data_IF_089249021829
#
_entry.id   IF_089249021829
#
_cell.length_a   1.000
_cell.length_b   1.000
_cell.length_c   1.000
_cell.angle_alpha   90.00
_cell.angle_beta   90.00
_cell.angle_gamma   90.00
#
_symmetry.space_group_name_H-M   'P 1'
#
loop_
_entity.id
_entity.type
_entity.pdbx_description
1 polymer ?
#
# COMPACT_ATOMS: atom_id res chain seq x y z
N UNK A 1 -32.21 16.46 10.95
CA UNK A 1 -31.30 15.44 10.16
C UNK A 1 -30.34 14.42 10.82
N UNK A 2 -30.61 13.12 11.18
CA UNK A 2 -29.41 12.55 11.98
C UNK A 2 -28.16 12.43 11.21
N UNK A 3 -27.22 13.05 12.19
CA UNK A 3 -25.62 12.80 11.23
C UNK A 3 -25.11 11.51 10.56
N UNK A 4 -24.95 11.80 9.74
CA UNK A 4 -24.07 10.05 9.03
C UNK A 4 -22.93 10.26 9.72
N UNK A 5 -22.23 9.39 10.58
CA UNK A 5 -20.86 8.74 10.87
C UNK A 5 -20.55 7.78 10.15
N UNK A 6 -19.15 8.22 9.29
CA UNK A 6 -18.39 7.45 8.56
C UNK A 6 -17.66 6.83 9.15
N UNK A 7 -16.92 5.61 9.84
CA UNK A 7 -16.27 5.18 10.41
C UNK A 7 -14.39 4.25 9.91
N UNK A 8 -15.48 3.95 8.54
CA UNK A 8 -14.68 2.71 8.15
C UNK A 8 -13.29 2.97 6.72
N UNK A 9 -12.78 4.10 7.58
CA UNK A 9 -11.47 4.65 6.67
C UNK A 9 -10.68 3.67 6.59
N UNK A 10 -10.79 2.39 6.95
CA UNK A 10 -9.67 1.15 6.54
C UNK A 10 -10.04 0.56 5.17
N UNK A 11 -11.48 0.83 4.59
CA UNK A 11 -12.04 0.38 3.84
C UNK A 11 -11.49 1.54 2.45
N UNK A 12 -12.00 2.51 2.68
CA UNK A 12 -12.05 4.15 1.72
C UNK A 12 -12.06 5.41 2.68
N UNK A 13 -11.43 6.58 2.65
CA UNK A 13 -11.16 7.88 2.87
C UNK A 13 -11.64 8.63 1.65
N UNK A 14 -12.36 10.04 2.30
CA UNK A 14 -13.16 10.61 1.89
C UNK A 14 -11.98 11.45 1.08
N UNK A 15 -12.52 12.22 -0.26
CA UNK A 15 -11.21 12.83 -0.55
C UNK A 15 -11.52 14.13 0.02
N UNK A 16 -10.04 14.67 0.02
CA UNK A 16 -9.71 15.91 0.64
C UNK A 16 -9.65 16.87 -0.44
N UNK A 17 -10.35 17.68 0.15
CA UNK A 17 -10.44 19.12 -0.65
C UNK A 17 -9.50 20.19 -1.84
N UNK A 18 -8.32 20.14 -1.31
CA UNK A 18 -7.13 20.71 -1.60
C UNK A 18 -6.65 19.97 -3.05
N UNK A 19 -6.81 18.03 -2.04
CA UNK A 19 -6.69 17.52 -3.21
C UNK A 19 -7.56 17.66 -4.47
N UNK A 20 -8.71 17.41 -4.59
CA UNK A 20 -9.89 17.52 -5.47
C UNK A 20 -9.55 19.23 -5.69
N UNK A 21 -9.12 19.90 -5.47
CA UNK A 21 -9.01 21.27 -6.34
C UNK A 21 -8.33 21.73 -7.14
N UNK A 22 -6.73 20.73 -6.75
CA UNK A 22 -5.31 20.56 -7.39
C UNK A 22 -6.01 19.72 -8.76
N UNK A 23 -6.99 18.84 -8.77
CA UNK A 23 -7.38 17.93 -10.01
C UNK A 23 -7.75 18.71 -11.23
N UNK A 24 -9.05 19.51 -10.91
CA UNK A 24 -9.59 20.35 -11.53
C UNK A 24 -9.14 20.92 -12.62
N UNK A 25 -8.11 21.60 -12.63
CA UNK A 25 -7.37 22.02 -13.76
C UNK A 25 -6.88 21.12 -15.04
N UNK A 26 -6.36 19.73 -14.96
CA UNK A 26 -6.57 18.75 -15.73
C UNK A 26 -7.27 17.92 -16.32
N UNK A 27 -8.85 17.84 -15.68
CA UNK A 27 -9.97 17.77 -16.07
C UNK A 27 -10.75 18.97 -16.92
N UNK A 28 -10.14 19.59 -17.27
CA UNK A 28 -10.89 20.74 -17.61
C UNK A 28 -10.06 21.89 -18.75
N UNK A 29 -9.15 22.28 -18.09
CA UNK A 29 -8.41 23.27 -18.71
C UNK A 29 -7.05 22.67 -19.40
N UNK A 30 -6.03 21.88 -19.08
CA UNK A 30 -5.15 21.48 -19.31
C UNK A 30 -4.97 19.70 -19.42
N UNK A 31 -5.87 19.17 -20.51
CA UNK A 31 -6.42 18.19 -20.57
C UNK A 31 -4.96 17.08 -21.67
N UNK A 32 -4.43 17.61 -21.98
CA UNK A 32 -3.40 17.43 -23.30
C UNK A 32 -2.49 15.85 -22.76
N UNK A 33 -2.25 15.04 -23.77
CA UNK A 33 -1.94 14.19 -23.34
C UNK A 33 -0.63 13.78 -23.37
N UNK A 34 0.07 13.71 -21.77
CA UNK A 34 1.73 14.18 -21.79
C UNK A 34 2.66 13.56 -22.03
N UNK A 35 2.30 12.61 -22.86
CA UNK A 35 3.36 11.57 -24.04
C UNK A 35 3.41 12.18 -25.22
N UNK A 36 2.85 13.29 -25.28
CA UNK A 36 2.98 14.05 -27.11
C UNK A 36 4.26 14.64 -27.15
N UNK A 37 4.61 15.24 -27.98
CA UNK A 37 5.43 16.28 -28.15
C UNK A 37 5.66 17.53 -28.27
N UNK A 38 4.52 18.07 -28.65
CA UNK A 38 3.60 19.17 -29.11
C UNK A 38 3.51 20.10 -27.34
N UNK A 39 3.44 21.61 -27.65
CA UNK A 39 3.65 22.30 -26.63
C UNK A 39 2.11 22.04 -25.37
N UNK A 40 1.07 21.98 -26.10
CA UNK A 40 -0.08 21.88 -25.11
C UNK A 40 0.39 20.46 -24.03
N UNK A 41 1.70 19.50 -24.48
CA UNK A 41 1.48 18.65 -23.70
C UNK A 41 2.78 18.31 -22.40
N UNK A 42 3.14 19.72 -22.52
CA UNK A 42 4.66 20.35 -21.34
C UNK A 42 3.79 20.54 -20.04
N UNK A 43 2.65 20.97 -19.84
CA UNK A 43 2.45 21.32 -18.45
C UNK A 43 1.53 20.19 -18.01
N UNK A 44 1.03 18.96 -18.70
CA UNK A 44 0.63 17.45 -17.87
C UNK A 44 2.24 17.02 -17.66
N UNK A 45 3.00 16.80 -19.18
CA UNK A 45 4.23 16.33 -18.42
C UNK A 45 4.70 16.83 -17.21
N UNK A 46 4.62 18.18 -17.12
CA UNK A 46 5.55 18.57 -15.95
C UNK A 46 4.93 18.43 -14.72
N UNK A 47 3.55 18.20 -14.64
CA UNK A 47 2.55 17.83 -13.49
C UNK A 47 2.82 16.35 -13.03
N UNK A 48 3.48 15.44 -14.24
CA UNK A 48 3.10 13.80 -13.52
C UNK A 48 5.08 14.28 -13.38
N UNK A 49 6.13 15.00 -13.78
CA UNK A 49 7.05 15.12 -12.91
C UNK A 49 7.32 15.11 -11.51
N UNK A 50 6.50 16.74 -11.03
CA UNK A 50 6.37 17.52 -10.02
C UNK A 50 5.90 16.05 -8.98
N UNK A 51 4.50 15.40 -9.50
CA UNK A 51 3.93 14.62 -8.36
C UNK A 51 4.72 13.47 -8.11
N UNK A 52 5.45 12.70 -9.13
CA UNK A 52 6.84 11.73 -8.59
C UNK A 52 7.62 12.53 -7.54
N UNK A 53 8.24 13.86 -7.78
CA UNK A 53 9.02 14.29 -6.93
C UNK A 53 8.46 14.68 -5.42
N UNK A 54 7.26 14.84 -4.93
CA UNK A 54 6.67 14.89 -4.19
C UNK A 54 6.02 13.64 -3.31
N UNK A 55 5.92 12.28 -4.19
CA UNK A 55 5.54 10.99 -4.03
C UNK A 55 7.03 10.38 -3.37
N UNK A 56 7.85 10.82 -4.29
CA UNK A 56 9.78 10.32 -3.77
C UNK A 56 10.42 11.11 -2.40
N UNK A 57 9.71 12.39 -1.99
CA UNK A 57 9.87 13.11 -0.73
C UNK A 57 9.46 12.33 0.06
N UNK A 58 8.00 11.67 0.17
CA UNK A 58 7.23 11.45 1.17
C UNK A 58 7.86 10.03 1.74
N UNK A 59 8.23 9.21 0.43
CA UNK A 59 8.81 8.01 1.56
C UNK A 59 10.42 7.79 1.38
N UNK A 60 11.00 9.07 1.19
CA UNK A 60 12.79 9.07 0.61
C UNK A 60 13.10 8.07 0.06
N UNK A 61 12.64 8.44 -1.40
CA UNK A 61 12.66 8.05 -2.56
C UNK A 61 13.52 8.76 -3.54
N UNK A 62 14.07 8.12 -5.03
CA UNK A 62 14.63 8.81 -5.78
C UNK A 62 12.72 9.34 -6.88
N UNK A 63 12.50 10.38 -7.65
CA UNK A 63 11.50 10.13 -8.58
C UNK A 63 11.10 9.38 -9.31
N UNK A 64 12.46 8.64 -9.90
CA UNK A 64 12.43 8.07 -10.86
C UNK A 64 12.33 6.06 -10.45
N UNK A 65 12.02 6.16 -9.41
CA UNK A 65 11.99 4.87 -9.07
C UNK A 65 10.06 4.81 -8.59
N UNK A 66 9.46 6.16 -8.94
CA UNK A 66 7.89 5.71 -8.61
C UNK A 66 7.63 5.63 -9.98
N UNK A 67 6.50 4.72 -9.86
CA UNK A 67 5.47 4.56 -10.89
C UNK A 67 4.33 4.29 -10.89
N UNK A 68 3.40 5.52 -11.52
CA UNK A 68 1.65 5.20 -11.66
C UNK A 68 1.09 4.19 -12.25
N UNK A 69 -0.02 3.98 -11.17
CA UNK A 69 -0.51 2.87 -11.39
C UNK A 69 -2.14 2.95 -11.01
N UNK A 70 -2.98 1.96 -11.21
CA UNK A 70 -4.45 2.06 -11.43
C UNK A 70 -4.63 1.68 -9.64
N UNK A 71 -3.53 1.92 -8.68
CA UNK A 71 -4.19 1.43 -7.48
C UNK A 71 -2.84 0.34 -6.52
N UNK A 72 -3.23 -0.21 -5.58
CA UNK A 72 -2.47 -1.13 -4.75
C UNK A 72 -2.80 -2.03 -5.62
N UNK A 73 -4.15 -2.48 -6.14
CA UNK A 73 -4.11 -4.40 -6.69
C UNK A 73 -3.66 -4.19 -8.13
N UNK A 74 -3.21 -3.45 -8.84
CA UNK A 74 -2.28 -3.21 -9.88
C UNK A 74 -1.08 -3.22 -9.76
N UNK A 75 -0.26 -2.68 -8.65
CA UNK A 75 0.80 -2.38 -7.99
C UNK A 75 1.22 -3.93 -7.46
N UNK A 76 0.62 -4.38 -6.36
CA UNK A 76 0.87 -5.62 -6.05
C UNK A 76 0.48 -6.53 -7.00
N UNK A 77 0.05 -6.93 -8.08
CA UNK A 77 0.10 -7.91 -9.06
C UNK A 77 1.28 -7.56 -9.93
N UNK A 78 1.64 -5.99 -10.18
CA UNK A 78 2.64 -5.73 -10.92
C UNK A 78 3.87 -6.55 -10.55
N UNK A 79 4.24 -6.05 -9.11
CA UNK A 79 5.28 -6.75 -7.93
C UNK A 79 5.38 -8.10 -8.12
N UNK A 80 4.50 -9.19 -7.45
CA UNK A 80 4.37 -10.12 -7.92
C UNK A 80 4.55 -10.96 -8.99
N UNK A 81 4.16 -11.13 -10.31
CA UNK A 81 3.88 -11.77 -11.53
C UNK A 81 4.96 -11.06 -12.25
N UNK A 82 5.52 -9.63 -11.97
CA UNK A 82 7.06 -8.91 -12.94
C UNK A 82 8.08 -9.48 -12.39
N UNK A 83 7.76 -9.99 -11.12
CA UNK A 83 9.52 -10.36 -10.17
C UNK A 83 9.49 -11.89 -10.65
N UNK A 84 8.38 -12.87 -10.04
CA UNK A 84 8.32 -14.46 -10.43
C UNK A 84 8.76 -14.63 -12.47
N UNK A 85 8.72 -13.81 -12.77
CA UNK A 85 8.84 -14.00 -14.17
C UNK A 85 10.39 -13.30 -14.90
N UNK A 86 11.22 -12.27 -13.79
CA UNK A 86 12.16 -11.99 -13.90
C UNK A 86 13.43 -12.41 -13.74
N UNK A 87 13.39 -13.54 -13.63
CA UNK A 87 14.90 -13.81 -13.03
C UNK A 87 14.37 -15.92 -13.57
N UNK A 88 15.25 -16.21 -14.58
CA UNK A 88 15.23 -18.18 -14.75
C UNK A 88 15.83 -19.05 -13.36
N UNK A 89 16.37 -18.38 -12.49
CA UNK A 89 17.00 -19.37 -11.87
C UNK A 89 16.57 -18.95 -10.48
N UNK A 90 15.79 -17.90 -10.28
CA UNK A 90 15.38 -17.53 -8.98
C UNK A 90 13.87 -17.49 -8.99
N UNK A 91 12.85 -18.59 -8.74
CA UNK A 91 11.82 -18.39 -8.76
C UNK A 91 10.64 -18.76 -7.68
N UNK A 92 10.89 -18.72 -6.56
CA UNK A 92 10.13 -19.08 -5.46
C UNK A 92 10.17 -17.65 -5.04
N UNK A 93 8.40 -17.58 -4.50
CA UNK A 93 7.93 -16.29 -3.91
C UNK A 93 7.67 -16.85 -2.36
N UNK A 94 8.15 -15.83 -1.54
CA UNK A 94 7.44 -16.03 0.20
C UNK A 94 6.30 -14.93 0.39
N UNK A 95 5.18 -14.95 1.05
CA UNK A 95 4.65 -14.20 1.38
C UNK A 95 3.71 -14.77 2.74
N UNK A 96 3.00 -13.86 3.13
CA UNK A 96 2.32 -13.93 4.74
C UNK A 96 0.75 -14.64 4.48
N UNK A 97 0.29 -15.43 5.08
CA UNK A 97 -1.19 -15.87 5.04
C UNK A 97 -2.17 -14.89 5.15
N UNK A 98 -1.98 -13.63 5.49
CA UNK A 98 -2.92 -12.84 6.21
C UNK A 98 -2.67 -11.50 4.84
N UNK A 99 -1.83 -11.43 3.82
CA UNK A 99 -2.08 -10.35 2.80
C UNK A 99 -3.52 -10.08 2.66
N UNK A 100 -3.40 -9.00 1.55
CA UNK A 100 -4.44 -8.60 1.24
C UNK A 100 -5.19 -9.39 -0.27
N UNK A 101 -6.22 -9.41 -0.80
CA UNK A 101 -6.59 -10.44 -1.70
C UNK A 101 -5.82 -9.99 -2.84
N UNK A 102 -5.71 -8.71 -3.25
CA UNK A 102 -5.06 -8.51 -4.35
C UNK A 102 -3.34 -9.30 -4.45
N UNK A 103 -3.00 -9.28 -3.19
CA UNK A 103 -1.71 -10.64 -2.96
C UNK A 103 -1.68 -11.79 -3.00
N UNK A 104 -2.58 -12.32 -2.53
CA UNK A 104 -2.96 -13.58 -2.46
C UNK A 104 -3.15 -14.05 -3.55
N UNK A 105 -4.39 -13.48 -4.33
CA UNK A 105 -4.88 -14.25 -5.97
C UNK A 105 -3.75 -13.75 -6.73
N UNK A 106 -2.33 -12.96 -6.65
CA UNK A 106 -1.46 -12.70 -7.43
C UNK A 106 -0.36 -13.94 -7.38
N UNK A 107 -0.26 -14.50 -5.84
CA UNK A 107 0.74 -14.73 -5.48
C UNK A 107 -0.09 -16.79 -5.86
N UNK A 108 -1.30 -16.96 -6.01
CA UNK A 108 -2.15 -18.02 -6.39
C UNK A 108 -2.24 -18.25 -7.93
N UNK A 109 -2.18 -16.93 -8.58
CA UNK A 109 -2.07 -17.02 -10.34
C UNK A 109 -0.55 -17.60 -10.71
N UNK A 110 0.42 -17.16 -9.82
CA UNK A 110 2.05 -17.54 -10.35
C UNK A 110 2.01 -19.28 -10.19
N UNK A 111 1.60 -19.65 -8.77
CA UNK A 111 1.47 -21.05 -8.81
C UNK A 111 1.09 -21.82 -9.58
N UNK A 112 -0.35 -21.40 -10.12
CA UNK A 112 -0.56 -22.10 -11.31
C UNK A 112 0.30 -22.51 -12.99
N UNK A 113 1.24 -21.29 -13.15
CA UNK A 113 1.92 -21.46 -13.88
C UNK A 113 3.44 -21.85 -13.62
N UNK A 114 3.33 -22.60 -12.10
CA UNK A 114 4.61 -23.32 -11.82
C UNK A 114 6.00 -22.65 -11.09
N UNK A 115 5.43 -21.55 -10.50
CA UNK A 115 6.49 -20.67 -9.71
C UNK A 115 5.86 -21.21 -8.13
N UNK A 116 7.08 -21.26 -7.39
CA UNK A 116 6.56 -21.66 -5.86
C UNK A 116 6.32 -20.60 -4.96
N UNK A 117 5.13 -20.78 -4.28
CA UNK A 117 4.90 -19.59 -3.24
C UNK A 117 4.85 -20.79 -1.98
N UNK A 118 5.22 -19.89 -0.75
CA UNK A 118 5.50 -20.15 0.46
C UNK A 118 4.55 -18.95 1.17
N UNK A 119 3.23 -19.58 1.96
CA UNK A 119 3.02 -18.40 2.76
C UNK A 119 3.02 -18.75 4.46
N UNK A 120 4.09 -18.03 4.82
CA UNK A 120 4.17 -17.77 6.11
C UNK A 120 2.94 -17.22 7.48
N UNK A 121 2.95 -18.32 8.22
CA UNK A 121 1.55 -18.27 9.34
C UNK A 121 2.19 -17.08 10.10
N UNK A 122 1.17 -15.89 10.48
CA UNK A 122 1.28 -14.89 11.58
C UNK A 122 1.06 -15.98 12.91
N UNK A 123 1.62 -15.23 14.26
CA UNK A 123 1.36 -15.71 15.57
C UNK A 123 -0.48 -15.03 15.60
N UNK A 124 -0.05 -14.97 17.22
CA UNK A 124 -1.90 -14.75 17.37
C UNK A 124 -2.25 -13.06 17.66
N UNK A 125 -1.30 -12.12 17.65
CA UNK A 125 -1.16 -11.19 17.01
C UNK A 125 -0.85 -10.56 15.57
N UNK A 126 -0.84 -11.25 14.68
CA UNK A 126 -1.05 -11.17 13.36
C UNK A 126 0.48 -10.67 13.27
N UNK A 127 1.24 -11.14 13.99
CA UNK A 127 2.57 -10.50 13.25
C UNK A 127 3.35 -11.90 12.57
N UNK A 128 4.25 -11.62 11.81
CA UNK A 128 5.13 -12.55 11.42
C UNK A 128 6.38 -12.44 12.08
N UNK A 129 6.78 -13.96 11.79
CA UNK A 129 7.99 -14.03 12.97
C UNK A 129 9.03 -13.74 11.73
N UNK A 130 10.35 -13.13 12.32
CA UNK A 130 11.29 -13.46 10.88
C UNK A 130 12.16 -14.45 10.66
N UNK A 131 12.46 -15.01 12.15
CA UNK A 131 12.67 -16.86 12.48
C UNK A 131 11.75 -17.71 11.62
N UNK A 132 10.59 -17.52 11.30
CA UNK A 132 10.09 -18.22 9.99
C UNK A 132 10.65 -18.24 8.81
N UNK A 133 10.69 -16.95 8.62
CA UNK A 133 10.62 -16.11 7.02
C UNK A 133 12.79 -17.17 7.48
N UNK A 134 13.71 -16.60 7.93
CA UNK A 134 15.27 -17.66 8.07
C UNK A 134 14.92 -18.89 7.94
N UNK A 135 13.83 -19.66 8.49
CA UNK A 135 13.81 -20.88 8.20
C UNK A 135 13.69 -21.83 6.74
N UNK A 136 13.08 -20.88 5.88
CA UNK A 136 12.26 -21.21 4.92
C UNK A 136 12.99 -20.51 3.60
N UNK A 137 13.17 -19.65 3.52
CA UNK A 137 14.23 -18.67 2.79
C UNK A 137 15.62 -19.08 1.78
N UNK A 138 15.78 -19.15 1.06
CA UNK A 138 16.85 -20.19 0.24
C UNK A 138 17.06 -19.02 -0.70
N UNK A 139 18.36 -19.79 -1.40
CA UNK A 139 18.98 -18.67 -2.48
C UNK A 139 18.10 -18.82 -3.78
N UNK A 140 16.88 -19.41 -3.92
CA UNK A 140 16.61 -19.92 -5.39
C UNK A 140 15.29 -18.83 -4.67
N UNK A 141 14.78 -18.16 -3.58
CA UNK A 141 14.35 -17.37 -3.64
C UNK A 141 14.23 -15.59 -3.89
N UNK A 142 13.35 -15.79 -5.26
CA UNK A 142 13.41 -14.19 -5.90
C UNK A 142 12.26 -12.68 -5.00
N UNK A 143 11.47 -13.24 -4.55
CA UNK A 143 10.67 -11.96 -4.00
C UNK A 143 10.07 -12.57 -2.24
N UNK A 144 10.31 -11.68 -1.28
CA UNK A 144 9.90 -11.83 -0.11
C UNK A 144 9.16 -11.03 0.26
N UNK A 145 7.30 -11.03 0.03
CA UNK A 145 6.85 -9.83 -0.32
C UNK A 145 5.85 -10.00 1.03
N UNK A 146 5.82 -9.48 2.25
CA UNK A 146 4.98 -8.89 3.38
C UNK A 146 4.50 -7.41 3.56
N UNK A 147 3.14 -7.79 3.58
CA UNK A 147 2.49 -6.46 3.79
C UNK A 147 2.53 -5.37 5.08
N UNK A 148 2.96 -3.85 4.94
CA UNK A 148 3.31 -3.31 5.79
C UNK A 148 2.38 -3.14 6.83
N UNK A 149 0.96 -3.03 6.99
CA UNK A 149 0.57 -3.34 8.12
C UNK A 149 -1.06 -4.43 7.43
N UNK A 150 -1.59 -5.02 8.51
CA UNK A 150 -2.99 -5.78 8.55
C UNK A 150 -3.81 -4.57 8.06
N UNK A 151 -4.56 -4.93 7.34
CA UNK A 151 -6.00 -3.94 7.42
C UNK A 151 -7.07 -3.97 7.89
N UNK A 152 -7.07 -5.34 8.05
CA UNK A 152 -8.23 -5.76 9.68
C UNK A 152 -7.83 -5.56 10.85
N UNK A 153 -6.71 -5.86 11.65
CA UNK A 153 -6.10 -5.62 12.79
C UNK A 153 -5.29 -4.88 12.92
N UNK A 154 -4.89 -4.56 12.10
CA UNK A 154 -4.07 -2.69 12.20
C UNK A 154 -2.88 -2.81 12.52
N UNK A 155 -2.05 -4.47 12.72
CA UNK A 155 -0.56 -5.20 13.21
C UNK A 155 0.56 -4.65 11.92
N UNK A 156 1.49 -3.60 12.25
CA UNK A 156 2.46 -3.34 11.49
C UNK A 156 3.82 -4.23 12.21
N UNK A 157 4.28 -4.86 10.31
CA UNK A 157 5.47 -6.10 10.58
C UNK A 157 6.71 -5.33 10.54
N UNK A 158 7.66 -6.21 11.09
CA UNK A 158 8.89 -6.14 11.49
C UNK A 158 9.80 -5.92 9.74
N UNK A 159 9.20 -4.95 9.01
CA UNK A 159 9.69 -4.87 7.52
C UNK A 159 11.43 -4.52 7.58
N UNK A 160 12.19 -3.82 8.05
CA UNK A 160 12.75 -3.72 8.28
C UNK A 160 14.11 -5.28 8.73
N UNK A 161 13.43 -5.48 9.13
CA UNK A 161 14.53 -7.37 9.85
C UNK A 161 13.83 -8.06 8.65
N UNK A 162 12.89 -7.86 8.16
CA UNK A 162 11.84 -9.22 7.42
C UNK A 162 13.09 -9.23 5.88
N UNK A 163 13.46 -7.71 5.59
CA UNK A 163 14.19 -6.87 4.54
C UNK A 163 15.40 -7.19 4.29
N UNK A 164 16.43 -7.26 5.49
CA UNK A 164 17.20 -7.93 5.70
C UNK A 164 17.57 -9.33 5.94
N UNK A 165 16.58 -9.95 5.79
CA UNK A 165 16.69 -11.61 5.71
C UNK A 165 16.73 -11.62 4.45
N UNK A 166 15.53 -11.67 3.95
CA UNK A 166 15.56 -11.24 2.53
C UNK A 166 16.95 -10.91 1.70
N UNK A 167 17.47 -9.94 1.82
CA UNK A 167 18.79 -9.31 1.00
C UNK A 167 19.99 -10.62 1.48
N UNK A 168 19.69 -10.99 3.13
CA UNK A 168 21.21 -11.87 2.63
C UNK A 168 20.91 -13.24 2.13
N UNK A 169 20.00 -13.67 1.36
CA UNK A 169 19.55 -14.50 0.49
C UNK A 169 20.07 -14.10 -0.65
N UNK A 170 20.06 -12.75 -1.20
CA UNK A 170 19.56 -12.01 -2.31
C UNK A 170 18.38 -12.25 -3.26
N UNK A 171 17.39 -12.39 -2.45
CA UNK A 171 16.18 -11.99 -2.53
C UNK A 171 15.52 -10.20 -2.32
N UNK A 172 14.79 -10.11 -3.54
CA UNK A 172 14.08 -8.60 -3.84
C UNK A 172 12.89 -8.75 -2.59
N UNK A 173 12.99 -7.70 -1.48
CA UNK A 173 11.90 -7.29 -0.86
C UNK A 173 10.78 -6.16 -1.26
N UNK A 174 9.36 -6.84 -1.41
CA UNK A 174 8.37 -5.73 -1.33
C UNK A 174 7.25 -5.58 -0.18
N UNK A 175 6.40 -4.89 -0.37
CA UNK A 175 5.80 -4.92 0.84
C UNK A 175 4.32 -4.13 0.39
N UNK A 176 3.47 -4.53 0.68
CA UNK A 176 1.79 -3.81 0.57
C UNK A 176 1.72 -2.95 1.51
N UNK A 177 1.87 -1.33 1.29
CA UNK A 177 1.66 -0.07 2.64
C UNK A 177 0.69 0.30 1.82
N UNK A 178 -0.07 -0.23 1.27
CA UNK A 178 -1.05 0.63 1.20
C UNK A 178 -2.46 0.75 2.16
N UNK A 179 -2.08 0.34 3.70
CA UNK A 179 -2.75 0.92 4.63
C UNK A 179 -1.49 1.43 5.50
N UNK A 180 -0.51 1.56 5.03
CA UNK A 180 0.89 2.10 6.00
C UNK A 180 1.13 3.48 5.53
N UNK A 181 1.28 3.73 3.96
CA UNK A 181 1.82 5.25 3.80
C UNK A 181 0.45 6.33 4.20
N UNK A 182 0.95 6.89 4.49
CA UNK A 182 0.51 8.22 5.42
C UNK A 182 -0.32 8.16 6.72
N UNK A 183 0.31 6.64 7.64
CA UNK A 183 -0.55 7.18 8.63
C UNK A 183 0.70 6.23 9.36
N UNK A 184 1.88 5.90 8.81
CA UNK A 184 3.02 5.32 9.99
C UNK A 184 3.93 6.00 8.80
N UNK A 185 5.65 6.43 9.86
CA UNK A 185 6.47 7.01 8.83
C UNK A 185 7.48 5.77 7.83
N UNK A 186 7.55 6.09 6.59
CA UNK A 186 8.01 5.30 5.75
C UNK A 186 9.42 5.78 5.55
N UNK A 187 10.78 4.83 5.77
CA UNK A 187 11.78 5.26 4.75
C UNK A 187 12.23 3.89 3.94
N UNK A 188 12.10 4.03 2.66
CA UNK A 188 12.43 3.15 1.90
C UNK A 188 13.82 2.76 2.01
N UNK A 189 14.65 3.42 2.43
CA UNK A 189 16.03 3.12 2.46
C UNK A 189 16.89 2.94 3.77
N UNK A 190 16.41 3.68 4.62
CA UNK A 190 16.49 3.25 5.70
C UNK A 190 15.68 1.43 6.13
N UNK A 191 14.88 1.27 5.92
CA UNK A 191 13.77 0.16 6.18
C UNK A 191 14.54 -1.13 4.77
N UNK A 192 15.27 -1.10 4.06
CA UNK A 192 15.92 -1.84 2.72
C UNK A 192 14.41 -2.26 1.81
N UNK A 193 13.72 -1.17 1.89
CA UNK A 193 12.35 -1.69 0.75
C UNK A 193 13.24 -1.73 -0.38
N UNK A 194 12.64 -2.79 -1.32
CA UNK A 194 13.09 -2.93 -2.93
C UNK A 194 11.75 -2.50 -3.07
N UNK A 195 10.96 -2.50 -3.41
CA UNK A 195 8.93 -2.50 -3.71
C UNK A 195 8.28 -1.95 -2.98
N UNK A 196 7.37 -0.74 -2.86
CA UNK A 196 6.17 -0.71 -2.14
C UNK A 196 5.44 -0.62 -3.00
N UNK A 197 4.06 -1.12 -2.82
CA UNK A 197 2.30 -0.52 -3.25
C UNK A 197 1.91 0.27 -2.11
N UNK A 198 1.10 1.16 -3.36
CA UNK A 198 0.31 2.23 -2.58
C UNK A 198 -0.90 2.35 -3.44
N UNK A 199 -1.94 3.15 -2.72
CA UNK A 199 -3.13 3.38 -3.02
C UNK A 199 -3.98 4.22 -2.58
N UNK A 200 -3.99 5.55 -3.21
CA UNK A 200 -4.47 7.22 -2.99
C UNK A 200 -5.79 7.17 -2.53
N UNK A 201 -6.86 6.26 -2.50
CA UNK A 201 -7.45 6.24 -1.55
C UNK A 201 -8.08 5.60 -0.10
N UNK A 202 -6.61 5.41 0.03
CA UNK A 202 -6.42 5.42 1.91
C UNK A 202 -6.07 6.59 2.36
N UNK A 203 -5.10 7.50 1.57
CA UNK A 203 -4.61 7.99 2.33
C UNK A 203 -6.05 9.98 1.52
N UNK A 204 -6.69 9.97 1.88
CA UNK A 204 -7.64 11.15 1.22
C UNK A 204 -7.49 11.26 -0.40
N UNK A 205 -7.05 11.04 -1.09
CA UNK A 205 -6.34 11.09 -2.68
C UNK A 205 -7.80 10.66 -3.72
N UNK A 206 -7.94 10.65 -4.56
CA UNK A 206 -9.24 9.94 -5.61
C UNK A 206 -8.60 8.36 -5.44
N UNK A 207 -9.62 7.66 -5.75
CA UNK A 207 -10.20 6.38 -6.41
C UNK A 207 -9.59 6.11 -7.80
N UNK A 208 -9.35 5.09 -7.97
CA UNK A 208 -8.33 4.69 -9.49
C UNK A 208 -7.02 4.87 -9.98
N UNK A 209 -6.65 5.82 -8.85
CA UNK A 209 -4.82 5.57 -8.74
C UNK A 209 -3.98 5.46 -7.67
N UNK A 210 -2.63 4.84 -7.80
CA UNK A 210 -1.40 4.19 -7.22
C UNK A 210 -0.66 4.64 -7.61
N UNK A 211 0.17 4.13 -6.65
CA UNK A 211 2.11 3.86 -7.46
C UNK A 211 2.31 2.89 -6.68
N UNK A 212 3.68 2.22 -7.38
CA UNK A 212 4.56 1.20 -7.10
C UNK A 212 6.11 1.86 -7.09
N UNK A 213 6.57 1.88 -6.00
CA UNK A 213 7.97 2.24 -5.67
C UNK A 213 8.87 0.88 -6.15
N UNK A 214 9.34 1.15 -7.23
CA UNK A 214 10.98 0.30 -7.88
C UNK A 214 12.32 0.81 -7.64
N UNK A 215 12.96 0.21 -6.44
CA UNK A 215 14.54 0.41 -6.28
C UNK A 215 15.26 0.54 -7.70
N UNK A 216 15.92 1.78 -7.86
CA UNK A 216 17.02 1.51 -8.73
C UNK A 216 17.57 0.50 -9.03
N UNK A 217 17.95 -0.60 -9.77
CA UNK A 217 18.58 -1.60 -9.76
C UNK A 217 17.73 -2.85 -10.20
N UNK A 218 16.92 -2.69 -9.36
CA UNK A 218 15.83 -3.70 -9.26
C UNK A 218 14.92 -4.19 -10.96
N UNK A 219 15.11 -5.51 -10.99
CA UNK A 219 14.84 -5.90 -12.49
C UNK A 219 13.14 -6.59 -12.17
N UNK A 220 12.29 -5.78 -13.01
CA UNK A 220 11.01 -6.11 -12.95
C UNK A 220 10.48 -6.21 -14.31
N UNK A 221 9.14 -7.22 -14.86
CA UNK A 221 9.06 -6.86 -15.81
C UNK A 221 7.83 -6.67 -16.37
N UNK A 222 7.65 -5.81 -16.88
CA UNK A 222 5.90 -4.63 -17.27
C UNK A 222 5.07 -5.67 -17.19
N UNK A 223 3.49 -5.60 -16.46
CA UNK A 223 2.29 -5.85 -16.45
C UNK A 223 1.74 -5.92 -17.67
N UNK A 224 1.67 -4.56 -17.97
CA UNK A 224 1.01 -3.94 -19.11
C UNK A 224 1.90 -3.79 -20.58
N UNK A 225 1.51 -4.65 -21.38
CA UNK A 225 2.39 -4.06 -22.25
C UNK A 225 1.58 -2.87 -23.55
N UNK A 226 2.00 -2.21 -24.32
CA UNK A 226 1.84 -1.18 -24.72
C UNK A 226 2.60 -0.29 -25.05
N UNK A 227 2.15 1.10 -25.13
CA UNK A 227 3.08 2.37 -25.53
C UNK A 227 3.95 2.83 -24.08
N UNK A 228 5.08 3.49 -25.02
CA UNK A 228 6.36 3.98 -23.70
C UNK A 228 6.10 4.49 -22.88
N UNK A 229 4.70 4.53 -21.63
CA UNK A 229 4.37 5.69 -20.69
C UNK A 229 5.19 4.98 -19.41
N UNK A 230 5.13 6.01 -18.41
CA UNK A 230 6.12 5.44 -17.22
C UNK A 230 7.34 4.45 -17.50
N UNK A 231 8.12 5.53 -18.39
CA UNK A 231 9.35 4.65 -19.18
C UNK A 231 9.24 3.52 -19.38
N UNK A 232 8.28 3.13 -20.28
CA UNK A 232 8.14 1.60 -20.78
C UNK A 232 8.11 0.85 -19.73
N UNK A 233 7.89 0.94 -18.98
CA UNK A 233 7.53 0.16 -17.67
C UNK A 233 6.13 -0.27 -17.45
N UNK A 234 4.92 0.81 -17.59
CA UNK A 234 3.79 0.47 -18.01
C UNK A 234 2.93 1.53 -18.26
N UNK A 235 2.33 0.81 -19.38
CA UNK A 235 1.64 1.38 -20.88
C UNK A 235 0.34 2.09 -20.43
N UNK A 236 -0.41 2.77 -21.13
CA UNK A 236 -1.34 3.40 -21.03
C UNK A 236 -1.57 4.92 -20.79
N UNK A 237 -2.24 5.87 -21.12
CA UNK A 237 -2.02 6.80 -21.47
C UNK A 237 -2.20 7.71 -19.77
N UNK A 238 -1.50 8.30 -18.99
CA UNK A 238 -1.55 8.72 -17.72
C UNK A 238 -2.88 9.60 -17.15
N UNK A 239 -3.14 9.24 -16.27
CA UNK A 239 -4.65 9.78 -15.86
C UNK A 239 -3.89 11.26 -14.40
N UNK A 240 -2.97 11.94 -15.51
CA UNK A 240 -2.47 13.13 -14.60
C UNK A 240 -3.54 13.56 -13.80
N UNK A 241 -4.91 13.99 -14.08
CA UNK A 241 -5.95 14.59 -12.56
C UNK A 241 -5.84 14.03 -11.44
N UNK A 242 -5.87 12.53 -11.73
CA UNK A 242 -5.59 11.68 -10.58
C UNK A 242 -4.75 11.33 -9.58
N UNK A 243 -3.36 11.80 -10.55
CA UNK A 243 -2.16 11.27 -10.03
C UNK A 243 -1.87 13.03 -9.37
N UNK A 244 -2.09 13.82 -10.20
CA UNK A 244 -1.78 15.45 -9.26
C UNK A 244 -2.66 15.03 -8.03
N UNK A 245 -4.29 15.07 -7.82
CA UNK A 245 -5.09 14.63 -6.41
C UNK A 245 -4.02 14.14 -5.78
N UNK A 246 -3.58 12.29 -6.31
CA UNK A 246 -3.20 11.58 -5.68
C UNK A 246 -1.69 12.27 -4.78
N UNK A 247 -0.83 13.03 -5.12
CA UNK A 247 0.56 13.48 -5.12
C UNK A 247 0.23 14.67 -3.70
N UNK A 248 -1.07 15.61 -4.48
CA UNK A 248 -1.39 16.37 -2.93
C UNK A 248 -2.02 15.81 -1.82
N UNK A 249 -2.85 14.95 -2.09
CA UNK A 249 -3.03 14.16 -0.55
C UNK A 249 -2.40 13.52 0.05
N UNK A 250 -1.16 13.21 -0.90
CA UNK A 250 -0.32 12.11 0.38
C UNK A 250 0.60 13.59 1.16
N UNK A 251 0.82 14.51 0.14
CA UNK A 251 1.88 15.36 0.41
C UNK A 251 1.45 16.27 1.66
N UNK A 252 -0.30 16.18 2.25
CA UNK A 252 -0.43 16.93 3.29
C UNK A 252 -0.95 15.90 4.56
N UNK A 253 -1.54 14.72 4.21
CA UNK A 253 -1.43 13.47 4.93
C UNK A 253 0.33 13.19 5.51
N UNK A 254 1.38 13.60 4.92
CA UNK A 254 2.71 13.39 5.34
C UNK A 254 3.03 14.01 6.44
N UNK A 255 2.50 15.60 5.80
CA UNK A 255 3.10 17.04 6.74
C UNK A 255 2.52 17.07 7.80
N UNK A 256 1.47 15.86 8.30
CA UNK A 256 0.61 16.22 9.33
C UNK A 256 0.66 14.83 9.76
N UNK A 257 1.51 14.10 10.10
CA UNK A 257 1.06 12.85 10.39
C UNK A 257 0.96 12.58 11.63
N UNK A 258 2.03 13.16 12.30
CA UNK A 258 2.17 13.13 13.59
C UNK A 258 0.83 13.42 14.55
N UNK A 259 0.78 14.53 13.87
CA UNK A 259 -0.86 15.46 14.61
C UNK A 259 -2.15 14.45 14.25
N UNK A 260 -1.97 13.84 13.07
CA UNK A 260 -3.27 12.91 12.65
C UNK A 260 -3.06 11.84 13.63
N UNK A 261 -1.66 11.00 13.59
CA UNK A 261 -1.81 9.64 14.77
C UNK A 261 -2.08 10.13 15.81
N UNK A 262 -1.68 11.12 16.68
CA UNK A 262 -2.02 11.58 18.24
C UNK A 262 -3.07 11.80 17.94
N UNK A 263 -3.94 12.81 17.70
CA UNK A 263 -5.08 12.67 17.60
C UNK A 263 -6.40 11.92 17.25
N UNK A 264 -5.48 10.82 16.08
CA UNK A 264 -6.61 9.28 15.83
C UNK A 264 -6.30 8.19 17.53
N UNK A 265 -5.18 8.75 17.68
CA UNK A 265 -4.67 7.80 19.31
C UNK A 265 -5.69 8.05 20.45
N UNK A 266 -6.28 9.22 20.73
CA UNK A 266 -6.53 9.77 21.79
C UNK A 266 -8.29 9.54 21.30
N UNK A 267 -8.70 9.74 20.45
CA UNK A 267 -10.41 8.73 19.57
C UNK A 267 -10.79 7.41 20.24
N UNK A 268 -9.43 6.06 19.58
CA UNK A 268 -9.10 5.41 19.68
C UNK A 268 -8.89 4.82 21.50
N UNK A 269 -8.21 5.35 21.95
CA UNK A 269 -8.23 5.48 23.69
C UNK A 269 -9.94 5.57 24.32
N UNK A 270 -10.51 6.95 23.92
CA UNK A 270 -11.70 6.84 24.25
C UNK A 270 -13.13 5.76 23.93
N UNK A 271 -12.44 5.66 22.52
CA UNK A 271 -13.52 4.12 22.23
C UNK A 271 -13.27 3.14 23.01
N UNK A 272 -12.15 2.55 23.42
CA UNK A 272 -11.80 1.13 24.47
C UNK A 272 -11.85 1.81 25.62
N UNK A 273 -12.01 3.12 26.36
CA UNK A 273 -12.14 2.89 27.63
C UNK A 273 -13.87 3.09 27.68
N UNK A 274 -14.87 3.32 26.84
CA UNK A 274 -16.12 3.34 26.90
C UNK A 274 -16.40 1.91 26.69
N UNK A 275 -15.99 1.18 25.79
CA UNK A 275 -15.94 -0.10 25.59
C UNK A 275 -15.89 -0.90 26.90
N UNK A 276 -14.97 -0.54 27.96
CA UNK A 276 -14.49 -1.28 28.74
C UNK A 276 -16.14 -0.92 29.88
N UNK A 277 -16.14 0.41 30.20
CA UNK A 277 -17.16 1.00 30.72
C UNK A 277 -18.74 0.70 30.59
N UNK A 278 -18.80 0.09 29.71
CA UNK A 278 -20.44 -0.66 29.03
C UNK A 278 -20.47 -2.03 29.34
N UNK A 279 -19.25 -2.36 30.06
CA UNK A 279 -19.01 -4.19 30.69
C UNK A 279 -19.33 -4.98 29.71
N UNK A 280 -19.21 -4.54 28.51
CA UNK A 280 -19.27 -5.59 27.68
C UNK A 280 -17.91 -6.37 27.69
N UNK A 281 -17.87 -7.75 27.36
CA UNK A 281 -16.80 -8.93 27.38
C UNK A 281 -16.73 -8.54 25.86
N UNK A 282 -15.02 -8.24 25.79
CA UNK A 282 -14.96 -8.06 24.24
C UNK A 282 -12.56 -8.53 24.38
N UNK A 283 -12.52 -8.53 23.51
CA UNK A 283 -11.03 -8.69 23.13
C UNK A 283 -10.70 -7.78 21.78
N UNK A 284 -9.51 -6.70 22.34
CA UNK A 284 -8.96 -6.23 21.10
C UNK A 284 -8.06 -7.28 20.11
N UNK A 285 -8.37 -7.42 18.76
CA UNK A 285 -7.22 -8.46 18.13
C UNK A 285 -6.16 -7.14 17.68
N UNK A 286 -4.90 -8.00 17.08
CA UNK A 286 -4.17 -7.50 16.69
C UNK A 286 -2.64 -7.25 17.81
N UNK A 287 -1.22 -6.79 16.86
CA UNK A 287 -0.16 -6.50 17.80
C UNK A 287 -0.63 -4.92 18.42
N UNK A 288 0.25 -5.01 19.34
CA UNK A 288 0.22 -3.27 20.68
C UNK A 288 0.88 -2.45 19.54
N UNK A 289 1.88 -3.29 18.71
CA UNK A 289 2.53 -2.23 17.16
C UNK A 289 1.21 -1.97 16.07
N UNK A 290 0.78 -0.98 16.20
CA UNK A 290 -0.79 -1.51 15.13
C UNK A 290 -1.02 0.29 14.72
N UNK A 291 -1.38 0.48 13.31
CA UNK A 291 -1.53 1.64 12.90
C UNK A 291 -3.04 2.67 13.75
N UNK A 292 -2.06 3.85 14.06
CA UNK A 292 -3.19 4.33 14.61
C UNK A 292 -4.53 4.33 14.18
N UNK A 293 -5.82 3.91 14.95
CA UNK A 293 -7.28 4.29 14.60
C UNK A 293 -7.62 2.59 14.03
N UNK A 294 -7.01 1.35 13.56
CA UNK A 294 -7.27 1.00 13.33
C UNK A 294 -7.57 0.06 14.41
N UNK A 295 -8.80 -0.13 14.71
CA UNK A 295 -9.83 -0.56 16.18
C UNK A 295 -10.57 -2.34 15.57
N UNK A 296 -10.09 -3.29 15.87
CA UNK A 296 -10.43 -4.88 15.68
C UNK A 296 -10.64 -5.22 17.02
N UNK A 297 -12.42 -5.87 17.16
CA UNK A 297 -12.70 -6.23 18.66
C UNK A 297 -12.81 -7.06 18.07
N UNK A 298 -13.43 -8.28 18.66
CA UNK A 298 -14.31 -9.38 19.18
C UNK A 298 -15.27 -9.26 19.93
N UNK A 299 -15.95 -9.70 20.14
CA UNK A 299 -17.05 -9.50 20.95
C UNK A 299 -17.56 -11.04 21.76
N UNK A 300 -17.76 -11.27 23.12
CA UNK A 300 -18.02 -12.73 23.46
C UNK A 300 -19.75 -12.87 22.63
N UNK A 301 -19.52 -14.15 22.75
CA UNK A 301 -21.18 -14.71 22.14
C UNK A 301 -21.57 -13.95 20.96
N UNK A 302 -20.98 -12.96 20.01
CA UNK A 302 -21.58 -12.31 19.03
C UNK A 302 -21.12 -12.63 18.07
N UNK A 303 -22.04 -12.95 16.71
CA UNK A 303 -21.73 -13.07 15.12
C UNK A 303 -21.62 -11.24 14.63
N UNK A 304 -20.46 -11.44 14.31
CA UNK A 304 -19.99 -9.85 13.56
C UNK A 304 -20.82 -10.30 12.00
N UNK A 305 -21.15 -10.94 11.64
CA UNK A 305 -21.85 -10.55 10.50
C UNK A 305 -23.21 -9.90 10.69
N UNK A 306 -24.02 -10.41 11.57
CA UNK A 306 -25.21 -9.69 12.57
C UNK A 306 -25.00 -8.17 12.74
N UNK A 307 -23.70 -7.68 12.97
CA UNK A 307 -23.70 -6.22 13.07
C UNK A 307 -23.87 -5.22 11.84
N UNK A 308 -23.50 -5.88 10.98
CA UNK A 308 -23.45 -5.31 10.01
C UNK A 308 -24.97 -5.10 9.17
N UNK A 309 -25.80 -5.92 9.49
CA UNK A 309 -28.03 -6.04 9.46
C UNK A 309 -28.38 -5.06 10.16
N UNK A 310 -28.03 -4.86 11.42
CA UNK A 310 -28.27 -3.09 12.17
C UNK A 310 -27.99 -2.11 11.95
N UNK A 311 -27.08 -1.76 11.33
CA UNK A 311 -26.72 -0.15 10.82
C UNK A 311 -27.00 0.53 9.45
N UNK A 312 -27.60 -1.00 8.45
CA UNK A 312 -27.61 -0.48 7.10
C UNK A 312 -29.27 0.24 7.06
#
# INVERSE_FOLDING_TARGET
MKQFIYADNAATTKLNKEAFNAMIPWLTDEYGNASQPYAFARKPKKALAESRKIIAKCINALPEEIYFTSGGTESDNWAIKGSASSDPDKRATITSAIEHHALLNACASIERHGYPVTYLSPDSEGTVDPEQLSAVITDRTRLVSIMFSNNEIGTIEPIAELARIAHSHGAIFHTDAVQAIAHTPIDVKAMGIDMLSASAHKFNGPKGVGFLYIRKGVELRPLNDGGAQEFGMRAGTENVASIVGMAKALEISCSALNENAEHILKLENALLERLKESGLDFVRNGARNHIPGNISVSFKDADGGQFFIVWT
#
